data_IF_088495845406
#
_entry.id   IF_088495845406
#
_cell.length_a   1.000
_cell.length_b   1.000
_cell.length_c   1.000
_cell.angle_alpha   90.00
_cell.angle_beta   90.00
_cell.angle_gamma   90.00
#
_symmetry.space_group_name_H-M   'P 1'
#
loop_
_entity.id
_entity.type
_entity.pdbx_description
1 polymer ?
#
# COMPACT_ATOMS: atom_id res chain seq x y z
N UNK A 1 -33.99 41.02 62.92
CA UNK A 1 -33.43 39.89 62.81
C UNK A 1 -33.10 38.85 62.06
N UNK A 2 -32.10 38.65 61.08
CA UNK A 2 -31.99 37.51 60.54
C UNK A 2 -32.09 36.34 60.49
N UNK A 3 -32.56 35.39 59.71
CA UNK A 3 -33.46 34.42 60.00
C UNK A 3 -32.27 33.56 59.73
N UNK A 4 -31.80 32.16 60.42
CA UNK A 4 -30.95 31.10 60.35
C UNK A 4 -30.61 30.76 59.16
N UNK A 5 -31.51 30.81 58.37
CA UNK A 5 -31.43 30.33 56.68
C UNK A 5 -30.50 31.49 55.54
N UNK A 6 -30.93 32.90 56.42
CA UNK A 6 -30.25 34.19 55.08
C UNK A 6 -28.55 33.77 55.84
N UNK A 7 -28.39 33.80 56.95
CA UNK A 7 -27.00 34.03 57.88
C UNK A 7 -26.75 32.44 57.04
N UNK A 8 -26.87 31.57 56.86
CA UNK A 8 -26.84 30.22 55.88
C UNK A 8 -25.97 30.83 54.39
N UNK A 9 -26.73 31.32 54.06
CA UNK A 9 -26.83 32.41 52.44
C UNK A 9 -25.61 33.40 52.33
N UNK A 10 -25.64 33.88 53.03
CA UNK A 10 -24.47 35.04 53.66
C UNK A 10 -23.50 34.14 53.30
N UNK A 11 -22.98 33.16 54.21
CA UNK A 11 -22.18 32.42 54.79
C UNK A 11 -21.54 31.52 53.13
N UNK A 12 -22.43 30.86 52.82
CA UNK A 12 -22.41 30.00 51.62
C UNK A 12 -21.65 31.15 49.99
N UNK A 13 -22.32 32.31 50.06
CA UNK A 13 -21.83 33.27 48.95
C UNK A 13 -20.49 33.62 49.51
N UNK A 14 -20.23 34.00 50.84
CA UNK A 14 -18.64 34.07 50.90
C UNK A 14 -17.48 32.67 50.81
N UNK A 15 -18.47 31.64 51.05
CA UNK A 15 -17.21 30.58 50.26
C UNK A 15 -17.26 30.14 51.75
N UNK A 16 -17.34 30.24 52.87
CA UNK A 16 -17.14 29.62 54.23
C UNK A 16 -17.75 28.64 54.81
N UNK A 17 -18.77 28.02 53.96
CA UNK A 17 -19.67 26.90 54.55
C UNK A 17 -18.86 25.93 54.19
N UNK A 18 -19.23 24.92 55.21
CA UNK A 18 -19.23 23.13 55.00
C UNK A 18 -19.64 22.41 54.70
N UNK A 19 -19.17 21.19 54.16
CA UNK A 19 -20.54 20.12 53.31
C UNK A 19 -21.36 19.91 53.86
N UNK A 20 -21.69 19.98 56.07
CA UNK A 20 -22.58 19.66 56.97
C UNK A 20 -23.77 20.77 56.50
N UNK A 21 -22.99 22.12 56.73
CA UNK A 21 -23.75 23.44 56.82
C UNK A 21 -24.84 23.85 55.69
N UNK A 22 -23.90 22.71 54.01
CA UNK A 22 -24.76 23.41 53.03
C UNK A 22 -25.83 21.90 52.68
N UNK A 23 -25.84 20.88 53.71
CA UNK A 23 -26.81 20.13 53.59
C UNK A 23 -27.55 20.61 54.21
N UNK A 24 -27.66 21.49 55.47
CA UNK A 24 -28.39 21.76 56.45
C UNK A 24 -28.60 23.26 55.93
N UNK A 25 -28.68 24.16 54.46
CA UNK A 25 -29.22 25.43 54.62
C UNK A 25 -30.11 24.43 53.17
N UNK A 26 -30.17 23.16 52.22
CA UNK A 26 -30.35 22.52 51.40
C UNK A 26 -31.72 22.07 52.04
N UNK A 27 -31.89 21.46 53.33
CA UNK A 27 -33.36 20.46 54.06
C UNK A 27 -33.91 21.86 54.81
N UNK A 28 -33.28 23.20 54.76
CA UNK A 28 -33.69 24.32 55.38
C UNK A 28 -34.46 25.04 54.17
N UNK A 29 -34.05 24.97 53.38
CA UNK A 29 -34.40 25.70 51.82
C UNK A 29 -36.05 24.97 51.40
N UNK A 30 -35.71 23.69 51.21
CA UNK A 30 -36.99 22.84 51.28
C UNK A 30 -38.64 23.02 51.44
N UNK A 31 -37.89 23.26 53.21
CA UNK A 31 -38.81 23.66 54.32
C UNK A 31 -39.51 24.93 54.06
N UNK A 32 -38.85 25.99 53.71
CA UNK A 32 -38.60 26.71 53.81
C UNK A 32 -40.31 27.55 52.53
N UNK A 33 -40.96 28.70 53.23
CA UNK A 33 -41.98 28.97 52.11
C UNK A 33 -41.35 30.31 51.48
N UNK A 34 -41.55 30.49 50.33
CA UNK A 34 -40.03 31.57 49.30
C UNK A 34 -39.26 31.09 48.99
N UNK A 35 -37.86 31.97 48.55
CA UNK A 35 -37.07 31.60 47.86
C UNK A 35 -36.98 31.02 46.54
N UNK A 36 -37.98 31.39 45.62
CA UNK A 36 -37.87 30.19 43.95
C UNK A 36 -37.06 30.54 43.71
N UNK A 37 -36.14 31.91 43.56
CA UNK A 37 -34.71 31.70 42.91
C UNK A 37 -33.65 30.77 43.03
N UNK A 38 -33.41 30.85 45.03
CA UNK A 38 -32.53 30.03 45.59
C UNK A 38 -32.82 28.77 45.07
N UNK A 39 -34.52 28.17 45.42
CA UNK A 39 -34.52 26.59 45.27
C UNK A 39 -34.14 26.29 43.74
N UNK A 40 -34.71 27.02 42.36
CA UNK A 40 -34.60 26.56 41.09
C UNK A 40 -32.73 26.84 41.31
N UNK A 41 -31.82 27.26 41.58
CA UNK A 41 -30.40 27.09 41.65
C UNK A 41 -29.74 26.02 42.46
N UNK A 42 -30.41 25.36 43.92
CA UNK A 42 -30.29 24.70 44.07
C UNK A 42 -30.78 23.24 44.01
N UNK A 43 -31.91 23.15 43.27
CA UNK A 43 -32.72 22.03 43.21
C UNK A 43 -32.38 21.40 41.93
N UNK A 44 -32.60 22.63 40.59
CA UNK A 44 -32.58 21.86 39.40
C UNK A 44 -31.02 21.33 39.25
N UNK A 45 -30.24 21.42 40.09
CA UNK A 45 -28.72 21.29 39.89
C UNK A 45 -29.33 19.30 39.91
N UNK A 46 -30.35 19.01 41.26
CA UNK A 46 -30.56 17.36 41.29
C UNK A 46 -30.91 17.04 39.80
N UNK A 47 -32.14 17.76 39.70
CA UNK A 47 -32.57 16.93 38.76
C UNK A 47 -31.70 16.82 37.35
N UNK A 48 -30.86 17.92 37.15
CA UNK A 48 -29.82 17.11 35.88
C UNK A 48 -28.82 15.84 36.37
N UNK A 49 -28.59 16.09 37.96
CA UNK A 49 -27.46 15.24 38.54
C UNK A 49 -28.28 13.83 39.00
N UNK A 50 -29.89 13.67 38.32
CA UNK A 50 -30.68 12.84 38.54
C UNK A 50 -30.96 12.23 37.32
N UNK A 51 -30.21 12.69 36.10
CA UNK A 51 -30.67 12.59 34.79
C UNK A 51 -29.39 11.52 34.40
N UNK A 52 -29.71 10.79 35.03
CA UNK A 52 -28.61 9.67 34.72
C UNK A 52 -28.10 8.96 33.39
N UNK A 53 -26.82 8.91 32.95
CA UNK A 53 -25.93 8.42 32.56
C UNK A 53 -26.72 7.86 31.45
N UNK A 54 -27.89 7.05 31.64
CA UNK A 54 -27.93 5.79 30.61
C UNK A 54 -28.99 6.40 29.27
N UNK A 55 -29.48 7.48 29.31
CA UNK A 55 -29.91 7.93 28.27
C UNK A 55 -28.75 9.11 27.11
N UNK A 56 -27.18 9.22 27.33
CA UNK A 56 -26.29 9.36 26.25
C UNK A 56 -25.63 8.59 25.92
N UNK A 57 -26.60 7.53 25.58
CA UNK A 57 -26.04 6.66 23.88
C UNK A 57 -25.79 7.56 23.21
N UNK A 58 -24.37 7.79 23.18
CA UNK A 58 -23.62 8.00 21.76
C UNK A 58 -24.09 6.63 20.96
N UNK A 59 -24.95 7.41 19.86
CA UNK A 59 -24.95 6.06 18.62
C UNK A 59 -23.66 6.41 17.49
N UNK A 60 -22.91 4.98 18.32
CA UNK A 60 -21.43 5.11 17.52
C UNK A 60 -21.93 4.65 15.92
N UNK A 61 -21.50 5.36 15.08
CA UNK A 61 -21.84 5.82 13.76
C UNK A 61 -21.25 4.31 13.05
N UNK A 62 -22.00 3.66 12.70
CA UNK A 62 -22.25 2.73 12.35
C UNK A 62 -21.51 2.68 10.83
N UNK A 63 -20.08 2.00 10.66
CA UNK A 63 -18.79 2.28 9.42
C UNK A 63 -19.37 1.85 8.53
N UNK A 64 -19.91 2.15 7.48
CA UNK A 64 -20.97 1.69 6.68
C UNK A 64 -19.46 1.40 5.62
N UNK A 65 -19.41 0.24 5.52
CA UNK A 65 -18.33 -0.52 4.15
C UNK A 65 -17.94 -0.04 2.93
N UNK A 66 -16.87 1.33 2.94
CA UNK A 66 -16.81 2.21 1.33
C UNK A 66 -16.40 0.76 0.55
N UNK A 67 -17.55 0.20 -0.37
CA UNK A 67 -16.83 -0.53 -1.75
C UNK A 67 -16.46 0.16 -2.49
N UNK A 68 -16.58 1.67 -2.71
CA UNK A 68 -15.63 2.31 -3.74
C UNK A 68 -14.16 1.89 -3.52
N UNK A 69 -13.51 2.09 -2.06
CA UNK A 69 -12.22 2.25 -1.68
C UNK A 69 -11.68 0.90 -2.14
N UNK A 70 -12.84 -0.23 -2.12
CA UNK A 70 -12.25 -1.66 -2.41
C UNK A 70 -12.47 -1.98 -3.88
N UNK A 71 -13.13 -1.23 -4.87
CA UNK A 71 -12.98 -0.91 -6.03
C UNK A 71 -11.61 -0.42 -6.67
N UNK A 72 -11.00 0.49 -5.92
CA UNK A 72 -9.72 1.52 -5.88
C UNK A 72 -8.83 0.41 -5.42
N UNK A 73 -8.76 -0.62 -4.90
CA UNK A 73 -7.72 -1.58 -4.70
C UNK A 73 -7.73 -3.06 -5.58
N UNK A 74 -8.89 -2.71 -6.08
CA UNK A 74 -9.04 -3.99 -7.39
C UNK A 74 -8.59 -3.74 -8.40
N UNK A 75 -8.80 -2.49 -8.91
CA UNK A 75 -8.26 -1.59 -10.08
C UNK A 75 -6.53 -1.92 -10.05
N UNK A 76 -5.78 -1.21 -8.98
CA UNK A 76 -4.34 -1.40 -8.70
C UNK A 76 -3.63 -2.99 -9.14
N UNK A 77 -4.49 -3.72 -8.53
CA UNK A 77 -4.31 -5.41 -8.75
C UNK A 77 -4.22 -5.73 -10.22
N UNK A 78 -5.67 -5.48 -11.01
CA UNK A 78 -5.53 -4.96 -12.25
C UNK A 78 -4.58 -4.64 -12.86
N UNK A 79 -3.95 -3.33 -13.17
CA UNK A 79 -2.86 -2.60 -13.16
C UNK A 79 -1.90 -3.40 -13.34
N UNK A 80 -1.37 -3.85 -12.25
CA UNK A 80 -0.25 -4.60 -11.92
C UNK A 80 -0.22 -6.44 -12.38
N UNK A 81 -1.21 -6.74 -12.69
CA UNK A 81 -1.24 -7.85 -13.35
C UNK A 81 -1.08 -7.61 -14.95
N UNK A 82 -1.21 -7.03 -15.52
CA UNK A 82 -1.08 -6.40 -16.97
C UNK A 82 -0.44 -6.01 -17.36
N UNK A 83 0.27 -5.20 -16.27
CA UNK A 83 2.28 -4.51 -16.12
C UNK A 83 2.83 -6.11 -16.32
N UNK A 84 2.62 -6.75 -15.58
CA UNK A 84 3.46 -8.15 -15.33
C UNK A 84 3.69 -8.78 -16.10
N UNK A 85 2.42 -9.24 -16.65
CA UNK A 85 2.25 -10.19 -18.20
C UNK A 85 3.03 -9.22 -19.06
N UNK A 86 2.95 -8.02 -20.03
CA UNK A 86 3.48 -7.65 -20.69
C UNK A 86 4.81 -7.28 -20.45
N UNK A 87 5.38 -7.48 -19.21
CA UNK A 87 6.91 -7.14 -19.20
C UNK A 87 7.20 -8.23 -19.36
N UNK A 88 7.00 -9.77 -18.78
CA UNK A 88 7.43 -11.03 -19.08
C UNK A 88 7.31 -11.50 -20.35
N UNK A 89 6.10 -10.72 -21.34
CA UNK A 89 6.33 -11.28 -22.34
C UNK A 89 7.40 -10.36 -23.40
N UNK A 90 7.75 -9.06 -23.23
CA UNK A 90 8.84 -8.54 -23.78
C UNK A 90 9.95 -8.78 -23.03
N UNK A 91 10.41 -9.14 -21.93
CA UNK A 91 11.66 -9.96 -21.76
C UNK A 91 12.09 -10.98 -22.20
N UNK A 92 10.88 -12.04 -22.77
CA UNK A 92 11.07 -13.46 -23.35
C UNK A 92 11.36 -12.97 -24.74
N UNK A 93 10.68 -12.04 -25.70
CA UNK A 93 11.00 -11.89 -27.02
C UNK A 93 12.51 -10.65 -27.41
N UNK A 94 12.77 -10.26 -26.31
CA UNK A 94 14.12 -9.35 -25.76
C UNK A 94 15.49 -11.28 -26.06
N UNK A 95 15.07 -12.24 -25.30
CA UNK A 95 15.84 -13.02 -24.87
C UNK A 95 15.97 -14.09 -26.38
N UNK A 96 14.38 -13.91 -26.80
CA UNK A 96 14.98 -14.93 -28.05
C UNK A 96 15.41 -14.37 -29.14
N UNK A 97 15.64 -12.71 -29.42
CA UNK A 97 16.10 -11.80 -30.42
C UNK A 97 17.62 -12.04 -29.83
N UNK A 98 18.30 -11.87 -28.84
CA UNK A 98 19.64 -12.29 -28.58
C UNK A 98 19.98 -13.86 -28.96
N UNK A 99 19.09 -14.47 -28.76
CA UNK A 99 20.00 -15.96 -28.51
C UNK A 99 19.78 -15.91 -30.24
N UNK A 100 18.84 -15.38 -31.44
CA UNK A 100 18.83 -15.57 -32.77
C UNK A 100 19.99 -15.01 -33.26
N UNK A 101 20.75 -13.87 -32.77
CA UNK A 101 21.45 -13.05 -32.92
C UNK A 101 22.74 -13.71 -32.80
N UNK A 102 23.17 -14.77 -31.66
CA UNK A 102 24.22 -14.74 -31.48
C UNK A 102 24.40 -16.24 -32.37
N UNK A 103 23.21 -16.95 -32.45
CA UNK A 103 23.16 -17.95 -33.52
C UNK A 103 23.89 -17.70 -35.03
N UNK A 104 23.00 -16.41 -35.31
CA UNK A 104 23.28 -15.89 -36.79
C UNK A 104 24.52 -15.60 -37.04
N UNK A 105 25.39 -14.80 -35.60
CA UNK A 105 27.09 -14.32 -36.02
C UNK A 105 27.45 -15.71 -35.70
N UNK A 106 27.46 -17.01 -35.09
CA UNK A 106 27.73 -17.98 -35.10
C UNK A 106 28.07 -18.84 -36.61
N UNK A 107 26.70 -19.13 -37.44
CA UNK A 107 26.92 -19.42 -38.85
C UNK A 107 27.31 -18.23 -39.61
N UNK A 108 27.68 -16.74 -39.05
CA UNK A 108 28.41 -16.01 -39.97
C UNK A 108 29.98 -16.71 -40.28
N UNK A 109 30.23 -17.00 -39.01
CA UNK A 109 31.82 -17.43 -38.51
C UNK A 109 31.94 -19.02 -39.36
N UNK A 110 31.26 -19.70 -38.94
CA UNK A 110 31.51 -20.76 -39.88
C UNK A 110 31.23 -20.78 -41.31
N UNK A 111 30.55 -20.02 -41.63
CA UNK A 111 30.57 -19.89 -43.21
C UNK A 111 31.88 -19.54 -43.58
N UNK A 112 32.44 -18.08 -43.02
CA UNK A 112 33.56 -17.74 -42.73
C UNK A 112 35.02 -18.44 -43.18
N UNK A 113 34.51 -19.55 -42.10
CA UNK A 113 35.83 -20.50 -42.20
C UNK A 113 35.75 -21.48 -43.00
N UNK A 114 34.38 -21.92 -43.60
CA UNK A 114 34.31 -22.90 -44.14
C UNK A 114 34.65 -21.93 -46.00
N UNK A 115 34.47 -20.88 -45.87
CA UNK A 115 34.82 -20.44 -47.10
C UNK A 115 36.53 -20.31 -47.31
N UNK A 116 36.79 -20.07 -46.31
CA UNK A 116 38.59 -20.08 -46.43
C UNK A 116 38.74 -21.92 -46.18
N UNK A 117 38.23 -22.81 -45.80
CA UNK A 117 38.52 -24.05 -46.15
C UNK A 117 38.22 -24.48 -48.06
N UNK A 118 37.03 -24.22 -48.15
CA UNK A 118 37.07 -24.16 -49.19
C UNK A 118 37.91 -23.79 -50.64
N UNK A 119 38.64 -22.04 -50.62
CA UNK A 119 39.26 -21.58 -51.10
C UNK A 119 40.68 -22.81 -51.37
N UNK A 120 40.94 -23.01 -49.67
CA UNK A 120 42.27 -24.33 -49.75
C UNK A 120 42.53 -25.49 -50.37
N UNK A 121 40.77 -25.80 -50.81
CA UNK A 121 40.37 -26.98 -51.66
C UNK A 121 40.66 -27.03 -52.71
N UNK A 122 40.22 -25.58 -53.21
CA UNK A 122 40.36 -25.37 -54.82
C UNK A 122 41.88 -24.96 -55.29
N UNK A 123 43.22 -24.58 -54.57
CA UNK A 123 44.01 -24.52 -54.26
C UNK A 123 44.93 -25.74 -54.77
N UNK A 124 44.68 -26.81 -53.82
CA UNK A 124 44.50 -28.06 -53.58
C UNK A 124 44.52 -29.15 -55.27
N UNK A 125 43.33 -28.55 -55.73
CA UNK A 125 43.02 -29.22 -56.81
C UNK A 125 43.78 -28.81 -57.86
N UNK A 126 44.11 -27.30 -58.24
CA UNK A 126 45.14 -26.75 -59.00
C UNK A 126 46.10 -27.24 -59.04
N UNK A 127 47.02 -27.71 -57.71
CA UNK A 127 47.92 -28.59 -57.31
C UNK A 127 47.62 -29.63 -57.79
N UNK A 128 47.11 -30.43 -57.78
CA UNK A 128 47.00 -31.80 -57.98
C UNK A 128 47.28 -32.40 -59.47
N UNK A 129 46.88 -31.71 -60.68
CA UNK A 129 47.23 -31.79 -61.96
C UNK A 129 48.86 -31.34 -61.88
N UNK A 130 49.77 -30.58 -60.98
CA UNK A 130 51.12 -30.77 -61.20
C UNK A 130 52.32 -31.44 -60.12
N UNK A 131 51.28 -31.73 -59.43
CA UNK A 131 51.61 -33.23 -58.58
C UNK A 131 51.48 -35.05 -59.07
N UNK A 132 50.96 -34.73 -60.23
CA UNK A 132 50.26 -36.17 -60.69
C UNK A 132 51.61 -36.66 -61.64
N UNK A 133 53.15 -37.55 -61.37
CA UNK A 133 53.70 -37.05 -62.30
C UNK A 133 54.21 -38.02 -63.14
N UNK A 134 52.87 -38.70 -63.44
CA UNK A 134 52.39 -39.42 -64.53
C UNK A 134 52.00 -38.83 -66.13
N UNK A 135 51.90 -37.24 -65.63
CA UNK A 135 50.77 -36.48 -66.79
C UNK A 135 52.38 -35.88 -67.24
N UNK A 136 53.12 -35.26 -66.45
CA UNK A 136 54.60 -34.25 -66.97
C UNK A 136 55.70 -35.22 -67.60
N UNK A 137 55.65 -36.39 -67.59
CA UNK A 137 56.26 -36.86 -67.82
C UNK A 137 55.33 -38.35 -68.79
N UNK A 138 55.32 -37.87 -70.73
CA UNK A 138 55.00 -38.62 -71.40
C UNK A 138 55.96 -39.44 -71.49
N UNK A 139 56.36 -40.71 -70.89
CA UNK A 139 57.29 -42.02 -70.40
C UNK A 139 56.21 -42.85 -71.61
N UNK A 140 56.40 -42.39 -72.83
CA UNK A 140 55.89 -43.47 -74.04
C UNK A 140 56.80 -44.92 -73.84
N UNK A 141 56.12 -45.62 -73.54
CA UNK A 141 56.51 -47.25 -73.11
C UNK A 141 56.44 -47.94 -74.48
N UNK A 142 57.79 -47.89 -75.47
CA UNK A 142 57.80 -48.70 -76.56
C UNK A 142 58.12 -49.76 -76.03
N UNK A 143 56.96 -50.53 -76.18
CA UNK A 143 57.22 -52.03 -76.34
C UNK A 143 58.93 -52.90 -76.66
#
# INVERSE_FOLDING_TARGET
>A
MKNQLDKLFDKYWEGETSPEEEKILRDLLLQSEGYEAEKDFFLGLEEIAAIKENDLTLEKPIRKFSFSRWLSIAALFLVFLVAGVTIRQNLQKQAEEEAYEKVMNAFALINENMQKGTGSLELMQDFRHLNAPQEIFEIKETK
#
